data_IF_310253500847
#
_entry.id   IF_310253500847
#
_cell.length_a   1.000
_cell.length_b   1.000
_cell.length_c   1.000
_cell.angle_alpha   90.00
_cell.angle_beta   90.00
_cell.angle_gamma   90.00
#
_symmetry.space_group_name_H-M   'P 1'
#
loop_
_entity.id
_entity.type
_entity.pdbx_description
1 polymer ?
#
# COMPACT_ATOMS: atom_id res chain seq x y z
N UNK A 1 19.10 18.70 -5.58
CA UNK A 1 18.28 18.19 -6.61
C UNK A 1 19.14 17.04 -7.17
N UNK A 2 20.21 16.57 -6.40
CA UNK A 2 20.57 14.96 -6.77
C UNK A 2 19.62 13.60 -6.21
N UNK A 3 18.81 14.01 -5.31
CA UNK A 3 18.59 12.78 -4.62
C UNK A 3 17.26 12.18 -5.23
N UNK A 4 16.57 13.43 -5.56
CA UNK A 4 15.07 12.70 -6.42
C UNK A 4 15.18 12.01 -7.90
N UNK A 5 16.71 12.38 -7.99
CA UNK A 5 17.35 11.15 -9.88
C UNK A 5 17.72 10.28 -9.14
N UNK A 6 18.15 9.55 -7.90
CA UNK A 6 18.67 8.32 -7.78
C UNK A 6 17.78 7.45 -7.38
N UNK A 7 16.34 7.62 -6.63
CA UNK A 7 15.13 7.03 -6.60
C UNK A 7 14.20 6.45 -7.63
N UNK A 8 14.10 7.41 -8.48
CA UNK A 8 13.59 6.80 -9.57
C UNK A 8 14.13 5.41 -10.71
N UNK A 9 15.31 5.33 -9.86
CA UNK A 9 15.95 4.39 -10.90
C UNK A 9 16.32 2.79 -10.13
N UNK A 10 15.28 2.85 -9.02
CA UNK A 10 14.81 1.63 -8.53
C UNK A 10 13.44 1.21 -8.53
N UNK A 11 12.72 1.85 -9.64
CA UNK A 11 10.72 1.32 -9.95
C UNK A 11 11.25 0.01 -10.37
N UNK A 12 10.81 -0.97 -9.73
CA UNK A 12 10.54 -2.36 -10.40
C UNK A 12 9.49 -2.10 -11.01
N UNK A 13 8.96 -2.00 -12.90
CA UNK A 13 8.16 -1.92 -12.99
C UNK A 13 7.97 -3.91 -13.46
N UNK A 14 6.67 -4.72 -12.69
CA UNK A 14 6.93 -5.83 -13.12
C UNK A 14 6.64 -6.34 -14.12
N UNK A 15 6.55 -7.87 -15.05
CA UNK A 15 6.29 -8.03 -16.35
C UNK A 15 5.11 -8.49 -16.44
N UNK A 16 4.59 -9.26 -15.47
CA UNK A 16 3.33 -9.12 -15.59
C UNK A 16 2.52 -8.41 -14.54
N UNK A 17 1.65 -7.47 -15.92
CA UNK A 17 0.55 -6.30 -15.30
C UNK A 17 -0.58 -6.51 -14.63
N UNK A 18 -0.98 -7.94 -14.67
CA UNK A 18 -2.46 -8.18 -14.79
C UNK A 18 -2.93 -7.67 -13.06
N UNK A 19 -4.00 -7.56 -12.79
CA UNK A 19 -4.40 -6.22 -12.04
C UNK A 19 -4.42 -7.38 -10.88
N UNK A 20 -4.16 -6.90 -9.92
CA UNK A 20 -4.80 -7.86 -8.33
C UNK A 20 -5.96 -7.22 -8.02
N UNK A 21 -7.06 -8.25 -7.91
CA UNK A 21 -8.54 -7.94 -7.15
C UNK A 21 -8.11 -8.33 -6.00
N UNK A 22 -8.18 -7.40 -4.61
CA UNK A 22 -8.11 -7.54 -3.37
C UNK A 22 -9.69 -7.59 -3.04
N UNK A 23 -10.65 -7.90 -3.54
CA UNK A 23 -11.92 -8.47 -3.18
C UNK A 23 -12.55 -9.90 -2.62
N UNK A 24 -13.58 -10.21 -2.14
CA UNK A 24 -13.79 -11.78 -2.32
C UNK A 24 -14.43 -12.06 -3.46
N UNK A 25 -14.74 -13.11 -3.68
CA UNK A 25 -15.69 -13.73 -4.46
C UNK A 25 -17.18 -13.56 -4.84
N UNK A 26 -17.55 -13.19 -3.51
CA UNK A 26 -18.92 -13.17 -3.11
C UNK A 26 -19.12 -11.45 -3.51
N UNK A 27 -18.05 -10.51 -3.32
CA UNK A 27 -18.15 -8.57 -4.10
C UNK A 27 -17.86 -8.82 -5.24
N UNK A 28 -17.05 -10.00 -6.15
CA UNK A 28 -16.42 -9.72 -7.26
C UNK A 28 -17.85 -10.26 -7.98
N UNK A 29 -18.97 -11.21 -7.43
CA UNK A 29 -20.46 -11.65 -7.66
C UNK A 29 -21.07 -10.43 -8.06
N UNK A 30 -21.25 -9.69 -7.04
CA UNK A 30 -22.31 -8.75 -6.38
C UNK A 30 -22.01 -7.52 -7.98
N UNK A 31 -20.37 -7.51 -8.22
CA UNK A 31 -19.65 -6.01 -8.94
C UNK A 31 -20.33 -6.94 -10.57
N UNK A 32 -19.92 -7.86 -11.15
CA UNK A 32 -19.76 -8.51 -12.41
C UNK A 32 -18.75 -8.07 -12.47
N UNK A 33 -17.49 -8.50 -11.22
CA UNK A 33 -16.15 -8.77 -11.64
C UNK A 33 -15.87 -9.89 -11.61
N UNK A 34 -16.35 -10.73 -11.58
CA UNK A 34 -15.95 -12.47 -11.71
C UNK A 34 -14.55 -12.86 -12.81
N UNK A 35 -15.02 -12.07 -13.99
CA UNK A 35 -13.53 -12.87 -14.60
C UNK A 35 -12.90 -11.63 -14.06
N UNK A 36 -12.46 -11.00 -13.65
CA UNK A 36 -11.26 -10.16 -13.25
C UNK A 36 -10.93 -10.89 -12.13
N UNK A 37 -11.66 -11.29 -11.31
CA UNK A 37 -11.55 -12.22 -9.88
C UNK A 37 -10.73 -13.31 -10.21
N UNK A 38 -11.11 -13.92 -11.43
CA UNK A 38 -10.73 -15.42 -11.73
C UNK A 38 -9.22 -15.39 -12.37
N UNK A 39 -9.42 -14.27 -13.21
CA UNK A 39 -7.60 -14.05 -14.08
C UNK A 39 -6.58 -13.37 -12.84
N UNK A 40 -7.17 -12.92 -11.73
CA UNK A 40 -6.60 -12.18 -10.58
C UNK A 40 -6.16 -13.40 -9.77
N UNK A 41 -6.78 -14.22 -9.61
CA UNK A 41 -6.38 -15.62 -8.53
C UNK A 41 -5.78 -16.56 -9.14
N UNK A 42 -5.75 -17.01 -10.80
CA UNK A 42 -4.99 -17.76 -11.88
C UNK A 42 -3.83 -17.01 -11.58
N UNK A 43 -3.62 -15.45 -11.74
CA UNK A 43 -2.61 -14.87 -11.53
C UNK A 43 -1.55 -15.21 -10.00
N UNK A 44 -2.35 -15.28 -8.92
CA UNK A 44 -1.82 -15.75 -7.75
C UNK A 44 -1.09 -17.18 -7.67
N UNK A 45 -2.01 -17.65 -8.03
CA UNK A 45 -1.58 -19.21 -8.76
C UNK A 45 0.27 -19.24 -9.27
N UNK A 46 -0.05 -18.51 -10.57
CA UNK A 46 1.24 -18.46 -11.27
C UNK A 46 2.08 -18.13 -9.88
N UNK A 47 2.10 -16.86 -9.18
CA UNK A 47 2.70 -16.33 -8.37
C UNK A 47 3.50 -17.38 -7.09
N UNK A 48 2.73 -17.67 -6.92
CA UNK A 48 2.62 -18.81 -5.61
C UNK A 48 3.80 -19.85 -6.51
N UNK A 49 3.62 -20.47 -7.47
CA UNK A 49 5.21 -21.42 -8.28
C UNK A 49 5.98 -20.82 -8.48
N UNK A 50 5.93 -19.56 -8.80
CA UNK A 50 7.69 -18.75 -9.29
C UNK A 50 8.08 -18.50 -7.41
N UNK A 51 7.22 -18.36 -6.36
CA UNK A 51 7.97 -18.23 -5.21
C UNK A 51 8.58 -20.02 -5.57
N UNK A 52 7.52 -20.68 -4.92
CA UNK A 52 8.26 -22.03 -4.84
C UNK A 52 9.46 -22.49 -5.62
N UNK A 53 9.41 -22.06 -6.96
CA UNK A 53 10.34 -22.55 -7.72
C UNK A 53 12.12 -21.63 -7.31
N UNK A 54 11.57 -19.92 -6.88
CA UNK A 54 12.76 -19.30 -6.89
C UNK A 54 13.57 -20.28 -5.59
N UNK A 55 12.74 -20.45 -4.34
CA UNK A 55 12.94 -21.19 -3.19
C UNK A 55 14.06 -22.41 -3.70
N UNK A 56 13.12 -23.69 -4.26
CA UNK A 56 13.76 -24.29 -5.28
C UNK A 56 14.98 -24.10 -5.95
N UNK A 57 14.98 -23.08 -6.43
CA UNK A 57 16.61 -22.87 -6.81
C UNK A 57 17.67 -21.91 -6.64
N UNK A 58 17.09 -21.33 -5.51
CA UNK A 58 17.78 -20.38 -4.59
C UNK A 58 18.60 -21.00 -3.02
N UNK A 59 17.81 -21.95 -2.77
CA UNK A 59 18.03 -22.18 -1.68
C UNK A 59 19.28 -23.73 -1.69
N UNK A 60 20.66 -23.61 -1.06
CA UNK A 60 21.97 -24.69 -1.26
C UNK A 60 21.50 -25.61 -0.55
N UNK A 61 20.81 -25.61 0.18
CA UNK A 61 20.38 -26.45 1.59
C UNK A 61 20.86 -25.66 2.95
N UNK A 62 21.49 -24.76 3.05
CA UNK A 62 21.80 -24.07 4.14
C UNK A 62 21.33 -22.26 3.65
N UNK A 63 21.58 -21.90 2.93
CA UNK A 63 21.22 -20.85 2.51
C UNK A 63 20.27 -20.58 1.60
N UNK A 64 19.44 -19.29 1.79
CA UNK A 64 18.23 -18.75 0.51
C UNK A 64 19.32 -17.59 0.06
N UNK A 65 19.46 -17.78 -1.50
CA UNK A 65 19.85 -16.88 -2.46
C UNK A 65 19.21 -15.43 -1.98
N UNK A 66 19.86 -14.54 -2.04
CA UNK A 66 19.43 -13.05 -2.08
C UNK A 66 19.17 -12.36 -2.56
N UNK A 67 19.10 -13.11 -3.99
CA UNK A 67 18.14 -12.23 -5.36
C UNK A 67 16.87 -12.83 -5.49
N UNK A 68 16.76 -14.14 -4.74
CA UNK A 68 15.66 -15.21 -4.85
C UNK A 68 14.04 -14.47 -5.17
N UNK A 69 14.21 -13.47 -3.60
CA UNK A 69 12.90 -12.47 -3.89
C UNK A 69 12.54 -11.75 -5.06
N UNK A 70 13.85 -11.11 -5.05
CA UNK A 70 13.85 -9.94 -6.15
C UNK A 70 13.79 -10.24 -7.86
N UNK A 71 13.93 -11.56 -8.05
CA UNK A 71 13.33 -11.86 -9.46
C UNK A 71 11.58 -12.49 -9.16
N UNK A 72 11.32 -12.89 -8.46
CA UNK A 72 10.08 -12.99 -8.65
C UNK A 72 9.07 -11.55 -8.04
N UNK A 73 9.43 -10.57 -7.59
CA UNK A 73 8.85 -8.95 -7.25
C UNK A 73 9.05 -8.53 -8.83
N UNK A 74 10.40 -8.94 -9.49
CA UNK A 74 10.00 -8.32 -11.00
C UNK A 74 9.33 -8.75 -11.88
N UNK A 75 8.89 -10.06 -11.69
CA UNK A 75 7.70 -11.01 -12.67
C UNK A 75 6.50 -10.14 -12.27
N UNK A 76 6.01 -10.84 -10.59
CA UNK A 76 4.74 -10.15 -10.35
C UNK A 76 4.64 -9.26 -9.83
N UNK A 77 5.71 -8.37 -9.40
CA UNK A 77 5.78 -6.82 -8.67
C UNK A 77 5.20 -7.36 -6.95
N UNK A 78 5.61 -5.98 -6.02
CA UNK A 78 5.99 -6.05 -4.93
C UNK A 78 4.03 -6.45 -4.09
N UNK A 79 3.03 -5.79 -4.82
CA UNK A 79 1.55 -6.06 -4.12
C UNK A 79 0.80 -7.77 -4.32
N UNK A 80 1.41 -8.21 -6.10
CA UNK A 80 1.16 -9.63 -5.67
C UNK A 80 2.36 -10.36 -5.22
N UNK A 81 3.46 -10.10 -5.23
CA UNK A 81 3.82 -11.24 -3.86
C UNK A 81 4.03 -10.96 -2.56
N UNK A 82 3.68 -9.59 -2.15
CA UNK A 82 3.13 -9.63 -1.13
C UNK A 82 1.93 -10.19 -0.20
N UNK A 83 0.81 -10.00 -1.25
CA UNK A 83 -0.61 -10.72 -1.09
C UNK A 83 -0.36 -12.50 -0.79
N UNK A 84 0.48 -12.98 -1.60
CA UNK A 84 0.57 -14.40 -1.69
C UNK A 84 1.19 -14.70 -0.28
N UNK A 85 2.58 -14.12 -0.23
CA UNK A 85 3.25 -13.89 0.67
C UNK A 85 2.67 -14.05 2.03
N UNK A 86 1.44 -13.00 2.51
CA UNK A 86 0.79 -12.53 3.35
C UNK A 86 -0.68 -13.45 3.76
N UNK A 87 -1.19 -14.09 2.36
CA UNK A 87 -2.04 -14.95 2.43
C UNK A 87 -1.71 -16.49 3.47
N UNK A 88 -0.30 -16.92 2.84
CA UNK A 88 0.26 -18.24 3.30
C UNK A 88 0.76 -18.09 4.97
N UNK A 89 1.31 -17.01 5.36
CA UNK A 89 1.66 -16.64 6.73
C UNK A 89 0.08 -16.48 7.84
N UNK A 90 -0.70 -16.16 6.79
CA UNK A 90 -2.09 -16.23 7.96
C UNK A 90 -2.57 -17.12 7.95
N UNK A 91 -2.87 -18.14 6.97
CA UNK A 91 -3.22 -19.69 6.90
C UNK A 91 -2.49 -20.47 7.79
N UNK A 92 -0.56 -20.31 8.12
CA UNK A 92 0.25 -21.17 8.74
C UNK A 92 0.11 -20.14 9.96
N UNK A 93 -0.54 -19.66 10.88
CA UNK A 93 -0.12 -18.84 12.15
C UNK A 93 -0.01 -19.10 12.98
N UNK A 94 -0.39 -20.54 12.73
CA UNK A 94 -0.28 -21.11 14.53
C UNK A 94 1.35 -21.98 14.43
N UNK A 95 1.91 -22.04 13.28
CA UNK A 95 3.07 -22.61 13.15
C UNK A 95 4.07 -21.63 13.52
N UNK A 96 4.46 -22.40 14.19
CA UNK A 96 5.94 -21.83 15.53
C UNK A 96 7.08 -21.55 15.09
N UNK A 97 7.62 -22.05 13.42
CA UNK A 97 8.74 -21.94 12.60
C UNK A 97 8.85 -20.43 11.74
N UNK A 98 7.50 -20.13 11.81
CA UNK A 98 7.81 -18.90 11.03
C UNK A 98 8.13 -18.14 12.10
N UNK A 99 8.61 -16.39 12.15
CA UNK A 99 9.43 -15.86 12.97
C UNK A 99 7.82 -14.85 13.34
N UNK A 100 7.92 -13.97 14.56
CA UNK A 100 6.58 -13.35 14.92
C UNK A 100 6.76 -12.03 14.72
N UNK A 101 7.78 -11.33 13.56
CA UNK A 101 7.86 -10.40 12.81
C UNK A 101 7.45 -10.62 11.32
N UNK A 102 7.49 -11.74 10.39
CA UNK A 102 7.10 -11.72 9.78
C UNK A 102 4.97 -11.52 9.90
N UNK A 103 4.77 -13.29 11.09
CA UNK A 103 3.47 -13.06 11.61
C UNK A 103 2.59 -11.82 11.04
N UNK A 104 3.62 -10.73 12.11
CA UNK A 104 3.09 -9.27 12.20
C UNK A 104 2.78 -8.73 10.87
N UNK A 105 3.80 -8.82 9.94
CA UNK A 105 3.63 -8.32 9.01
C UNK A 105 2.54 -8.36 8.27
N UNK A 106 2.32 -9.82 8.19
CA UNK A 106 1.52 -10.40 7.04
C UNK A 106 0.50 -10.29 7.99
N UNK A 107 0.15 -10.19 9.31
CA UNK A 107 -0.95 -9.24 9.78
C UNK A 107 -2.16 -8.08 9.28
N UNK A 108 -1.00 -7.44 9.06
CA UNK A 108 -1.40 -6.47 8.04
C UNK A 108 -1.97 -6.43 7.50
N UNK A 109 -2.04 -7.24 6.24
CA UNK A 109 -2.12 -7.48 4.72
C UNK A 109 -4.34 -8.06 4.77
N UNK A 110 -5.05 -7.05 4.61
CA UNK A 110 -6.09 -7.79 4.92
C UNK A 110 -6.30 -9.02 3.66
N UNK A 111 -6.36 -10.12 4.03
CA UNK A 111 -7.32 -11.10 3.08
C UNK A 111 -8.31 -11.50 3.55
N UNK A 112 -9.45 -11.69 2.42
CA UNK A 112 -10.70 -11.85 2.33
C UNK A 112 -11.26 -13.41 3.31
N UNK A 113 -11.93 -13.41 4.26
CA UNK A 113 -11.74 -14.63 5.01
C UNK A 113 -12.35 -15.57 3.51
N UNK A 114 -13.27 -15.79 2.67
CA UNK A 114 -13.87 -16.39 1.32
C UNK A 114 -12.16 -16.76 0.69
N UNK A 115 -11.21 -16.35 0.76
CA UNK A 115 -9.97 -16.47 0.41
C UNK A 115 -9.01 -16.91 1.01
N UNK A 116 -8.84 -17.60 2.25
CA UNK A 116 -8.15 -17.82 3.13
C UNK A 116 -7.57 -19.52 3.44
N UNK A 117 -8.47 -20.14 2.11
CA UNK A 117 -8.24 -21.57 1.83
C UNK A 117 -7.51 -21.50 0.46
N UNK A 118 -6.51 -21.75 -0.02
CA UNK A 118 -6.21 -21.06 -1.45
C UNK A 118 -5.36 -21.95 -2.17
N UNK A 119 -5.64 -22.32 -3.22
CA UNK A 119 -4.43 -23.11 -4.34
C UNK A 119 -3.09 -22.24 -4.53
N UNK A 120 -2.88 -21.08 -4.03
CA UNK A 120 -2.40 -19.98 -4.05
C UNK A 120 -1.39 -20.11 -2.92
N UNK A 121 -1.55 -20.72 -1.94
CA UNK A 121 -0.74 -21.34 -0.72
C UNK A 121 0.33 -21.60 -0.89
N UNK A 122 1.75 -20.99 -0.52
CA UNK A 122 3.26 -21.85 -0.87
C UNK A 122 3.39 -22.96 0.05
N UNK A 123 3.26 -23.79 -0.83
CA UNK A 123 4.01 -25.17 0.09
C UNK A 123 5.62 -25.32 -0.09
N UNK A 124 6.50 -24.66 0.78
CA UNK A 124 7.93 -25.10 0.59
C UNK A 124 8.30 -25.04 2.56
N UNK A 125 9.11 -25.67 2.97
CA UNK A 125 9.68 -25.34 4.40
C UNK A 125 9.63 -24.35 5.12
N UNK A 126 8.94 -24.76 6.01
CA UNK A 126 8.30 -23.42 6.80
C UNK A 126 9.39 -22.47 7.46
N UNK A 127 10.99 -22.69 7.41
CA UNK A 127 12.30 -22.11 7.88
C UNK A 127 12.84 -21.27 6.27
N UNK A 128 12.64 -21.94 5.50
CA UNK A 128 13.14 -21.51 4.08
C UNK A 128 11.75 -20.28 3.68
N UNK A 129 10.87 -21.04 4.00
CA UNK A 129 9.87 -19.81 3.39
C UNK A 129 9.89 -18.44 4.21
N UNK A 130 10.07 -18.67 5.80
CA UNK A 130 10.58 -17.35 6.33
C UNK A 130 11.79 -16.82 5.80
N UNK A 131 12.72 -17.17 6.16
CA UNK A 131 13.82 -16.11 5.58
C UNK A 131 13.52 -15.91 3.63
N UNK A 132 12.80 -16.32 2.78
CA UNK A 132 12.00 -15.46 1.83
C UNK A 132 11.13 -14.34 1.72
N UNK A 133 10.49 -14.64 2.57
CA UNK A 133 9.62 -13.29 3.48
C UNK A 133 10.59 -12.28 3.86
N UNK A 134 11.38 -12.48 4.76
CA UNK A 134 12.59 -11.16 5.15
C UNK A 134 13.20 -10.83 4.09
N UNK A 135 13.80 -11.63 2.58
CA UNK A 135 13.96 -11.59 1.69
C UNK A 135 13.16 -10.15 0.96
N UNK A 136 12.10 -10.66 0.44
CA UNK A 136 11.36 -9.72 0.50
C UNK A 136 10.61 -8.52 1.19
N UNK A 137 10.42 -8.51 2.52
CA UNK A 137 10.65 -7.42 3.08
C UNK A 137 11.50 -6.63 2.82
N UNK A 138 12.71 -7.28 2.92
CA UNK A 138 14.33 -6.16 2.93
C UNK A 138 13.91 -5.02 1.57
N UNK A 139 13.60 -6.25 0.62
CA UNK A 139 13.57 -5.39 -1.35
C UNK A 139 12.52 -4.44 -1.08
N UNK A 140 11.32 -4.40 -0.33
CA UNK A 140 10.34 -3.53 0.40
C UNK A 140 10.99 -2.25 0.82
N UNK A 141 11.67 -2.58 1.83
CA UNK A 141 12.11 -1.84 2.92
C UNK A 141 13.32 -0.49 1.38
N UNK A 142 14.17 -1.32 1.25
CA UNK A 142 14.71 -0.87 0.37
C UNK A 142 13.96 0.34 -0.38
N UNK A 143 12.77 0.50 -0.53
CA UNK A 143 11.95 1.54 -1.58
C UNK A 143 11.52 2.51 -0.73
N UNK A 144 11.86 2.40 0.74
CA UNK A 144 11.30 3.20 1.92
C UNK A 144 10.13 3.63 1.82
N UNK A 145 9.16 2.40 1.53
CA UNK A 145 7.78 2.71 2.18
C UNK A 145 7.24 2.69 3.17
N UNK A 146 6.41 3.67 2.92
CA UNK A 146 5.43 4.32 4.85
C UNK A 146 4.12 3.05 4.98
N UNK A 147 4.64 2.96 6.11
CA UNK A 147 3.36 1.17 6.67
C UNK A 147 2.96 1.81 8.07
N UNK A 148 2.59 0.91 8.72
CA UNK A 148 1.37 1.62 9.82
C UNK A 148 2.36 1.72 11.04
N UNK A 149 3.56 1.53 11.51
CA UNK A 149 4.56 2.10 12.24
C UNK A 149 5.10 3.39 12.41
N UNK A 150 4.77 4.07 10.71
CA UNK A 150 4.77 5.52 10.83
C UNK A 150 3.85 6.25 10.49
N UNK A 151 2.41 5.87 11.77
CA UNK A 151 1.36 6.17 11.53
C UNK A 151 0.65 6.45 12.71
N UNK A 152 0.19 7.47 13.29
CA UNK A 152 -1.08 7.47 14.03
C UNK A 152 -1.73 6.91 13.90
N UNK A 153 -2.86 6.79 14.57
CA UNK A 153 -4.64 6.31 14.58
C UNK A 153 -5.26 7.77 13.69
N UNK A 154 -6.32 7.32 13.01
CA UNK A 154 -7.34 8.23 12.28
C UNK A 154 -8.84 8.02 13.04
N UNK A 155 -8.78 7.03 14.22
CA UNK A 155 -9.91 7.30 15.10
C UNK A 155 -10.15 8.37 15.72
N UNK A 156 -10.82 9.06 15.69
CA UNK A 156 -11.57 9.92 16.86
C UNK A 156 -10.70 10.97 16.18
N UNK A 157 -10.26 11.74 15.11
CA UNK A 157 -9.10 12.91 14.63
C UNK A 157 -9.94 13.34 13.46
N UNK A 158 -9.80 14.40 13.44
CA UNK A 158 -10.23 15.35 12.46
C UNK A 158 -8.78 15.03 11.39
N UNK A 159 -9.44 15.08 9.96
CA UNK A 159 -8.13 15.09 9.29
C UNK A 159 -7.83 15.99 8.30
N UNK A 160 -8.49 17.19 7.89
CA UNK A 160 -8.31 17.56 7.56
C UNK A 160 -7.15 18.98 8.27
N UNK A 161 -6.12 19.41 6.66
CA UNK A 161 -4.26 19.87 7.39
C UNK A 161 -3.46 18.47 7.60
N UNK A 162 -4.36 17.47 8.04
CA UNK A 162 -3.51 16.35 8.14
C UNK A 162 -2.39 15.64 7.17
N UNK A 163 -1.43 15.32 7.31
CA UNK A 163 -0.58 14.46 6.08
C UNK A 163 -0.99 12.75 6.37
N UNK A 164 -1.80 12.39 5.46
CA UNK A 164 -2.46 11.07 5.46
C UNK A 164 -1.64 10.07 4.88
N UNK A 165 -1.68 8.52 4.80
CA UNK A 165 -0.66 7.86 4.02
C UNK A 165 -1.64 6.77 3.61
N UNK A 166 -1.60 6.66 2.28
CA UNK A 166 -1.83 5.91 1.69
C UNK A 166 -1.82 4.69 1.54
N UNK A 167 -2.78 3.44 2.09
CA UNK A 167 -2.11 2.33 1.79
C UNK A 167 -1.42 1.73 0.33
N UNK A 168 0.02 1.45 0.79
CA UNK A 168 0.34 0.74 -0.82
C UNK A 168 -0.54 -0.17 -1.32
N UNK A 169 -1.47 -1.23 -0.94
CA UNK A 169 -2.34 -1.57 -1.53
C UNK A 169 -3.43 -0.92 -2.18
N UNK A 170 -3.64 0.53 -2.17
CA UNK A 170 -4.52 1.19 -2.95
C UNK A 170 -4.04 1.68 -4.01
N UNK A 171 -2.44 2.42 -4.38
CA UNK A 171 -1.70 2.22 -4.89
C UNK A 171 -1.53 1.53 -6.15
N UNK A 172 -1.23 2.28 -7.61
CA UNK A 172 -1.40 1.34 -8.46
C UNK A 172 0.13 0.55 -8.45
N UNK A 173 0.75 -0.44 -9.36
CA UNK A 173 2.09 -0.93 -9.38
C UNK A 173 2.94 0.63 -9.50
N UNK A 174 2.46 1.15 -10.77
CA UNK A 174 3.46 1.79 -11.52
C UNK A 174 3.26 3.16 -10.69
N UNK A 175 2.70 3.06 -9.64
CA UNK A 175 2.24 4.20 -8.68
C UNK A 175 3.26 4.00 -7.52
N UNK A 176 4.24 3.16 -6.94
CA UNK A 176 4.84 2.24 -5.96
C UNK A 176 5.88 2.72 -5.39
N UNK A 177 5.67 4.27 -4.83
CA UNK A 177 7.02 4.87 -4.28
C UNK A 177 6.45 5.97 -3.40
N UNK A 178 7.15 6.24 -2.34
CA UNK A 178 7.05 6.81 -0.88
C UNK A 178 6.49 8.24 -1.22
N UNK A 179 6.56 8.65 -2.37
CA UNK A 179 6.29 10.14 -2.50
C UNK A 179 4.54 9.98 -2.80
N UNK A 180 4.03 8.81 -3.75
CA UNK A 180 2.71 8.65 -3.66
C UNK A 180 1.82 8.32 -2.82
N UNK A 181 2.67 7.65 -1.79
CA UNK A 181 1.82 7.57 -0.63
C UNK A 181 1.14 8.69 0.15
N UNK A 182 1.68 10.15 0.39
CA UNK A 182 2.04 11.20 1.05
C UNK A 182 0.72 11.94 0.54
N UNK A 183 -0.16 12.32 1.47
CA UNK A 183 -1.24 13.03 0.99
C UNK A 183 -1.49 14.31 1.89
N UNK A 184 -1.89 15.44 1.65
CA UNK A 184 -2.61 16.30 2.58
C UNK A 184 -3.99 16.49 2.12
N UNK A 185 -4.40 15.88 3.22
CA UNK A 185 -6.03 15.73 3.43
C UNK A 185 -6.64 18.10 3.31
N UNK A 186 -7.32 17.93 2.53
CA UNK A 186 -8.08 19.16 2.47
C UNK A 186 -9.01 19.16 2.89
N UNK A 187 -9.96 18.24 2.50
CA UNK A 187 -11.90 18.48 3.11
C UNK A 187 -12.14 17.28 3.18
N UNK A 188 -13.80 17.28 3.26
CA UNK A 188 -14.74 16.07 3.11
C UNK A 188 -15.10 15.72 3.88
N UNK A 189 -16.65 14.75 4.17
CA UNK A 189 -16.73 14.24 5.33
C UNK A 189 -16.07 12.86 5.48
N UNK A 190 -15.32 12.54 4.79
CA UNK A 190 -14.54 11.54 5.33
C UNK A 190 -13.23 12.05 6.44
N UNK A 191 -13.22 13.52 6.57
CA UNK A 191 -12.35 14.32 7.43
C UNK A 191 -12.78 14.15 9.11
N UNK A 192 -13.48 14.74 8.99
CA UNK A 192 -14.65 14.76 10.13
C UNK A 192 -14.81 13.47 11.03
N UNK A 193 -14.23 13.38 12.33
CA UNK A 193 -14.58 11.89 12.77
C UNK A 193 -16.41 11.82 13.64
N UNK A 194 -16.78 12.37 13.28
CA UNK A 194 -18.71 12.36 13.47
C UNK A 194 -19.16 12.15 12.63
N UNK A 195 -18.84 12.68 11.00
CA UNK A 195 -19.35 12.65 9.59
C UNK A 195 -19.41 11.34 9.58
N UNK A 196 -20.58 10.69 9.15
CA UNK A 196 -21.14 9.47 8.39
C UNK A 196 -20.50 9.32 6.66
N UNK A 197 -20.14 10.29 6.33
CA UNK A 197 -19.66 10.43 5.15
C UNK A 197 -17.89 9.67 5.39
N UNK A 198 -17.41 9.14 3.71
CA UNK A 198 -16.49 8.84 3.71
C UNK A 198 -15.21 9.11 3.02
N UNK A 199 -15.61 10.18 1.95
CA UNK A 199 -15.14 11.08 0.59
C UNK A 199 -14.01 12.01 1.94
N UNK A 200 -12.91 11.61 1.23
CA UNK A 200 -11.48 12.11 1.63
C UNK A 200 -11.20 13.26 0.70
N UNK A 201 -10.96 14.40 0.26
CA UNK A 201 -10.65 15.30 -1.07
C UNK A 201 -8.84 15.27 -0.51
N UNK A 202 -8.01 15.16 -1.02
CA UNK A 202 -6.72 14.96 -0.82
C UNK A 202 -5.61 15.70 -1.89
N UNK A 203 -4.70 16.09 -1.47
CA UNK A 203 -3.33 16.29 -2.60
C UNK A 203 -2.28 15.65 -2.31
N UNK A 204 -1.81 14.84 -3.38
CA UNK A 204 -0.94 14.24 -2.84
C UNK A 204 0.05 15.04 -3.30
N UNK A 205 1.62 15.09 -2.13
CA UNK A 205 2.69 15.83 -2.24
C UNK A 205 3.59 15.25 -3.26
N UNK A 206 3.56 13.86 -3.88
CA UNK A 206 4.55 13.62 -4.80
C UNK A 206 4.05 14.16 -6.07
N UNK A 207 3.13 14.67 -6.56
CA UNK A 207 3.27 15.19 -8.03
C UNK A 207 1.91 16.38 -8.10
N UNK A 208 1.45 16.80 -6.81
CA UNK A 208 -0.01 17.60 -6.46
C UNK A 208 -1.04 17.36 -7.72
N UNK A 209 -1.11 15.72 -7.40
CA UNK A 209 -2.33 15.71 -7.77
C UNK A 209 -3.65 15.55 -7.10
N UNK A 210 -4.48 16.33 -6.82
CA UNK A 210 -5.53 16.66 -5.82
C UNK A 210 -6.92 15.37 -6.58
N UNK A 211 -7.36 14.93 -6.00
CA UNK A 211 -8.68 13.67 -5.97
C UNK A 211 -9.28 13.24 -5.00
N UNK A 212 -10.37 12.72 -5.15
CA UNK A 212 -11.06 12.19 -4.18
C UNK A 212 -10.74 10.40 -3.48
N UNK A 213 -10.76 10.18 -2.40
CA UNK A 213 -10.69 8.91 -1.78
C UNK A 213 -11.38 8.57 -0.92
N UNK A 214 -11.43 7.45 -0.38
CA UNK A 214 -11.98 6.89 1.12
C UNK A 214 -11.15 7.20 2.15
N UNK A 215 -11.93 7.13 3.31
CA UNK A 215 -11.02 7.47 4.45
C UNK A 215 -10.29 5.99 5.20
N UNK A 216 -10.84 5.09 4.09
CA UNK A 216 -10.15 3.99 4.82
C UNK A 216 -9.02 3.45 3.40
N UNK A 217 -9.14 4.00 2.22
CA UNK A 217 -7.83 4.27 1.61
C UNK A 217 -6.46 4.49 2.02
N UNK A 218 -6.79 4.83 3.34
CA UNK A 218 -5.37 5.66 3.83
C UNK A 218 -5.07 4.31 5.32
N UNK A 219 -4.33 4.27 5.45
CA UNK A 219 -3.73 3.47 6.50
C UNK A 219 -3.19 4.12 8.24
N UNK A 220 -3.01 5.49 8.22
CA UNK A 220 -2.94 6.11 9.27
C UNK A 220 -2.68 7.96 9.01
N UNK A 221 -2.60 8.52 9.94
CA UNK A 221 -1.65 10.23 9.78
C UNK A 221 -0.50 9.87 10.22
N UNK A 222 0.60 10.60 9.31
CA UNK A 222 1.93 10.78 8.95
C UNK A 222 2.41 10.72 11.06
N UNK A 223 3.23 10.57 11.57
CA UNK A 223 3.81 10.70 12.26
C UNK A 223 4.64 11.63 12.06
N UNK A 224 4.61 13.01 12.79
CA UNK A 224 5.62 14.33 12.34
C UNK A 224 6.96 13.83 12.19
N UNK A 225 7.60 12.84 12.92
CA UNK A 225 9.64 12.39 13.15
C UNK A 225 9.65 11.88 11.73
N UNK A 226 8.45 10.99 11.19
CA UNK A 226 9.05 10.24 9.89
C UNK A 226 9.03 11.51 8.22
N UNK A 227 8.39 12.50 8.93
CA UNK A 227 8.51 13.37 7.75
C UNK A 227 9.30 13.78 6.67
N UNK A 228 9.28 13.65 5.44
CA UNK A 228 10.58 13.60 4.84
C UNK A 228 10.62 14.87 4.40
N UNK A 229 11.92 15.30 4.33
CA UNK A 229 12.69 16.76 3.96
C UNK A 229 11.84 17.53 2.75
N UNK A 230 11.85 16.52 1.71
CA UNK A 230 10.68 16.73 0.54
C UNK A 230 9.26 17.13 0.88
N UNK A 231 8.80 16.49 1.44
CA UNK A 231 7.43 16.42 1.73
C UNK A 231 7.23 17.75 2.81
N UNK A 232 8.06 18.07 3.90
CA UNK A 232 7.74 19.61 4.44
C UNK A 232 8.01 20.69 3.23
N UNK A 233 8.84 20.10 2.56
CA UNK A 233 8.92 21.35 1.56
C UNK A 233 7.08 21.75 0.46
N UNK A 234 6.99 20.49 -0.05
CA UNK A 234 5.90 20.41 -0.57
C UNK A 234 4.49 20.96 0.44
N UNK A 235 4.90 20.53 1.83
CA UNK A 235 3.66 21.32 2.51
C UNK A 235 3.67 22.82 2.75
N UNK A 236 4.74 23.08 2.55
CA UNK A 236 4.94 24.86 2.62
C UNK A 236 4.46 25.78 1.75
N UNK A 237 4.76 24.95 0.22
CA UNK A 237 4.32 25.20 -1.13
C UNK A 237 2.42 25.72 -0.87
N UNK A 238 1.89 24.49 -0.60
CA UNK A 238 0.46 24.23 -0.24
C UNK A 238 -0.15 25.04 0.48
N UNK A 239 0.01 25.16 1.89
CA UNK A 239 -0.49 26.03 2.66
C UNK A 239 -0.31 27.17 2.16
N UNK A 240 0.18 28.14 2.05
CA UNK A 240 -0.09 29.69 1.34
C UNK A 240 -1.19 29.61 0.27
N UNK A 241 -1.66 28.85 -0.56
CA UNK A 241 -2.07 28.85 -1.66
C UNK A 241 -4.04 28.20 -0.95
N UNK A 242 -3.86 27.55 0.45
CA UNK A 242 -4.91 27.23 0.71
C UNK A 242 -5.36 28.54 1.44
N UNK A 243 -4.77 29.26 1.82
CA UNK A 243 -4.93 30.76 3.29
C UNK A 243 -5.87 31.96 1.69
N UNK A 244 -5.30 31.84 0.59
CA UNK A 244 -5.88 32.90 -0.44
C UNK A 244 -6.98 32.20 -0.87
N UNK A 245 -7.88 31.03 -1.36
CA UNK A 245 -8.85 30.57 -1.67
C UNK A 245 -10.00 30.60 -0.68
N UNK A 246 -9.39 30.97 0.67
CA UNK A 246 -10.72 31.03 2.08
C UNK A 246 -10.75 32.58 1.98
N UNK A 247 -10.24 33.15 1.44
CA UNK A 247 -10.47 34.82 1.43
C UNK A 247 -10.81 35.68 0.43
N UNK A 248 -12.17 34.92 -0.45
CA UNK A 248 -13.00 35.25 -1.41
C UNK A 248 -14.03 36.48 -0.62
N UNK A 249 -14.32 37.62 -0.88
CA UNK A 249 -14.55 39.24 -0.47
C UNK A 249 -16.17 38.50 -0.46
N UNK A 250 -16.79 38.24 0.70
CA UNK A 250 -18.77 38.91 0.73
C UNK A 250 -18.94 39.99 -0.31
N UNK A 251 -19.39 39.58 -1.02
CA UNK A 251 -20.04 41.06 -1.97
C UNK A 251 -20.81 41.41 -1.06
N UNK A 252 -20.22 42.75 -1.01
CA UNK A 252 -21.72 43.69 -0.31
C UNK A 252 -22.78 43.94 -0.79
N UNK A 253 -23.54 43.98 0.31
CA UNK A 253 -25.40 44.29 0.13
C UNK A 253 -25.35 45.47 -0.58
N UNK A 254 -26.66 45.77 -1.62
CA UNK A 254 -27.23 47.12 -1.93
C UNK A 254 -28.18 46.78 -1.28
N UNK A 255 -27.42 48.23 -0.91
CA UNK A 255 -29.00 48.28 -0.29
C UNK A 255 -29.68 49.64 -1.54
N UNK A 256 -30.87 49.23 -1.50
CA UNK A 256 -31.96 50.06 -2.40
C UNK A 256 -32.81 51.55 -1.34
N UNK A 257 -32.42 52.44 -1.99
CA UNK A 257 -33.09 53.69 -1.76
C UNK A 257 -34.25 53.57 -2.71
#
# INVERSE_FOLDING_TARGET
>A
MTDLKQNASNRIVPRNHAYLYLGSISEARRNNELDEWRESHKQNILCKQAIEEAIRKGFDGMHLDQNSARSVIEEYGFKRVGWVLASTLQQKKDDGRFSPQNKEWAAFTFIPRSDRNHDFTVQSHPTVLDGFVNLFRKEQEQLQMFDRTHCTTMTGEELEGKVLVMSPYTLKESCWAPENQLWLADSGFGCSPTASGRAVYATCLGDGEHTRWNREDFIGILDEQYLPAWAQSKLDELRPAQQEQTASPIMGGMTME
#
